data_IF_151769345713
#
_entry.id   IF_151769345713
#
_cell.length_a   1.000
_cell.length_b   1.000
_cell.length_c   1.000
_cell.angle_alpha   90.00
_cell.angle_beta   90.00
_cell.angle_gamma   90.00
#
_symmetry.space_group_name_H-M   'P 1'
#
loop_
_entity.id
_entity.type
_entity.pdbx_description
1 polymer ?
#
# COMPACT_ATOMS: atom_id res chain seq x y z
N UNK A 1 26.53 -18.28 -3.20
CA UNK A 1 24.96 -18.75 -3.17
C UNK A 1 25.15 -19.07 -4.24
N UNK A 2 23.22 -19.56 -4.77
CA UNK A 2 22.91 -19.27 -5.71
C UNK A 2 21.31 -19.21 -6.21
N UNK A 3 20.79 -18.03 -6.40
CA UNK A 3 20.15 -16.91 -6.07
C UNK A 3 18.85 -16.78 -7.23
N UNK A 4 17.91 -15.88 -6.68
CA UNK A 4 16.20 -16.43 -7.65
C UNK A 4 17.09 -16.18 -9.52
N UNK A 5 17.29 -14.72 -9.17
CA UNK A 5 18.31 -14.18 -10.50
C UNK A 5 19.68 -13.73 -10.44
N UNK A 6 20.58 -14.19 -10.62
CA UNK A 6 21.91 -13.53 -10.41
C UNK A 6 22.52 -12.66 -11.97
N UNK A 7 22.75 -11.43 -11.80
CA UNK A 7 22.93 -10.68 -13.04
C UNK A 7 25.17 -10.68 -12.37
N UNK A 8 25.29 -11.35 -13.43
CA UNK A 8 26.89 -11.55 -13.38
C UNK A 8 27.37 -10.59 -14.16
N UNK A 9 28.03 -9.72 -13.88
CA UNK A 9 28.61 -7.99 -14.99
C UNK A 9 27.91 -7.84 -16.10
N UNK A 10 26.71 -8.02 -16.39
CA UNK A 10 25.67 -7.79 -17.61
C UNK A 10 25.76 -6.49 -17.50
N UNK A 11 25.57 -6.02 -18.97
CA UNK A 11 25.86 -4.59 -19.22
C UNK A 11 24.18 -3.79 -19.96
N UNK A 12 24.46 -2.68 -19.46
CA UNK A 12 23.26 -1.85 -19.63
C UNK A 12 22.39 -2.12 -21.23
N UNK A 13 23.20 -2.92 -22.27
CA UNK A 13 22.64 -2.85 -23.29
C UNK A 13 21.24 -3.94 -23.01
N UNK A 14 21.34 -4.78 -21.75
CA UNK A 14 20.14 -5.42 -21.79
C UNK A 14 19.39 -4.94 -21.41
N UNK A 15 17.95 -5.59 -21.97
CA UNK A 15 16.49 -4.64 -21.39
C UNK A 15 15.97 -5.86 -19.98
N UNK A 16 15.79 -5.26 -18.86
CA UNK A 16 14.95 -6.37 -17.76
C UNK A 16 13.82 -5.40 -17.53
N UNK A 17 12.66 -5.86 -17.24
CA UNK A 17 11.44 -5.08 -17.18
C UNK A 17 10.51 -5.91 -16.35
N UNK A 18 9.85 -5.45 -15.68
CA UNK A 18 8.78 -6.59 -15.00
C UNK A 18 9.08 -8.10 -14.51
N UNK A 19 10.19 -8.43 -13.56
CA UNK A 19 10.82 -9.53 -13.55
C UNK A 19 9.84 -9.73 -11.51
N UNK A 20 10.14 -11.09 -11.08
CA UNK A 20 9.34 -11.44 -9.76
C UNK A 20 10.65 -12.68 -9.68
N UNK A 21 10.73 -12.36 -8.23
CA UNK A 21 11.13 -14.02 -7.12
C UNK A 21 10.66 -14.01 -6.08
N UNK A 22 9.93 -14.97 -5.64
CA UNK A 22 9.66 -15.13 -4.73
C UNK A 22 9.80 -16.51 -4.05
N UNK A 23 9.48 -16.74 -2.75
CA UNK A 23 9.96 -17.95 -2.27
C UNK A 23 11.09 -18.60 -2.58
N UNK A 24 12.04 -18.41 -2.57
CA UNK A 24 13.51 -18.39 -2.75
C UNK A 24 14.34 -18.28 -1.44
N UNK A 25 15.51 -19.46 -1.23
CA UNK A 25 15.90 -19.57 0.08
C UNK A 25 17.53 -18.81 0.15
N UNK A 26 17.70 -18.58 -0.93
CA UNK A 26 19.06 -17.83 -0.96
C UNK A 26 18.57 -15.86 -1.53
N UNK A 27 19.24 -15.08 -1.70
CA UNK A 27 19.35 -13.98 -2.40
C UNK A 27 18.28 -13.94 -3.55
N UNK A 28 17.16 -13.02 -3.54
CA UNK A 28 15.96 -12.90 -4.41
C UNK A 28 17.02 -12.73 -5.99
N UNK A 29 17.22 -11.01 -6.06
CA UNK A 29 18.20 -10.71 -7.15
C UNK A 29 19.60 -10.30 -7.09
N UNK A 30 20.13 -11.21 -6.86
CA UNK A 30 21.64 -10.22 -6.61
C UNK A 30 22.71 -9.96 -8.04
N UNK A 31 22.70 -8.85 -7.82
CA UNK A 31 24.14 -8.50 -8.75
C UNK A 31 25.69 -8.25 -8.68
N UNK A 32 26.36 -9.35 -9.03
CA UNK A 32 27.82 -9.16 -9.21
C UNK A 32 28.37 -8.26 -10.35
N UNK A 33 28.58 -7.29 -10.08
CA UNK A 33 29.05 -6.08 -10.99
C UNK A 33 28.49 -5.77 -12.21
N UNK A 34 28.94 -4.80 -13.15
CA UNK A 34 28.22 -4.78 -14.25
C UNK A 34 27.64 -3.37 -14.38
N UNK A 35 26.44 -3.13 -15.32
CA UNK A 35 26.05 -2.23 -15.60
C UNK A 35 24.24 -2.25 -16.21
N UNK A 36 23.79 -3.45 -15.93
CA UNK A 36 22.47 -3.81 -16.47
C UNK A 36 21.00 -2.79 -16.31
N UNK A 37 20.50 -2.45 -16.67
CA UNK A 37 19.67 -1.32 -15.55
C UNK A 37 18.14 -2.31 -15.40
N UNK A 38 16.80 -2.37 -14.63
CA UNK A 38 16.32 -2.78 -14.41
C UNK A 38 15.18 -2.05 -14.02
N UNK A 39 13.54 -2.34 -14.54
CA UNK A 39 12.63 -1.56 -14.31
C UNK A 39 11.48 -2.63 -13.71
N UNK A 40 10.38 -2.48 -12.42
CA UNK A 40 9.46 -3.26 -12.29
C UNK A 40 10.11 -4.54 -11.66
N UNK A 41 10.64 -4.48 -10.40
CA UNK A 41 11.15 -5.57 -9.71
C UNK A 41 10.22 -6.25 -8.62
N UNK A 42 9.89 -7.19 -8.41
CA UNK A 42 9.14 -7.93 -7.30
C UNK A 42 10.18 -8.95 -6.81
N UNK A 43 9.58 -8.57 -5.47
CA UNK A 43 10.69 -9.80 -4.56
C UNK A 43 9.97 -10.47 -3.51
N UNK A 44 9.65 -11.58 -2.84
CA UNK A 44 8.96 -12.08 -2.32
C UNK A 44 8.86 -13.07 -1.29
N UNK A 45 9.28 -12.71 -0.11
CA UNK A 45 9.63 -14.31 1.26
C UNK A 45 10.59 -14.46 0.95
N UNK A 46 11.73 -13.95 0.53
CA UNK A 46 13.37 -14.67 0.22
C UNK A 46 13.71 -14.78 1.36
N UNK A 47 14.96 -16.41 1.30
CA UNK A 47 15.43 -16.60 2.80
C UNK A 47 16.45 -15.36 3.11
N UNK A 48 16.89 -15.23 1.99
CA UNK A 48 18.26 -14.13 2.35
C UNK A 48 17.81 -13.15 2.06
N UNK A 49 18.65 -12.21 1.10
CA UNK A 49 18.54 -10.74 0.71
C UNK A 49 17.44 -10.49 -0.68
N UNK A 50 16.25 -9.86 -0.25
CA UNK A 50 15.76 -9.31 -1.31
C UNK A 50 16.42 -9.01 -2.94
N UNK A 51 17.09 -7.81 -2.79
CA UNK A 51 18.48 -7.23 -3.73
C UNK A 51 19.17 -7.30 -2.94
N UNK A 52 20.54 -8.12 -3.42
CA UNK A 52 22.03 -7.74 -2.98
C UNK A 52 23.02 -7.09 -4.78
N UNK A 53 23.67 -6.35 -3.74
CA UNK A 53 24.66 -5.81 -5.02
C UNK A 53 26.02 -5.98 -4.07
N UNK A 54 26.51 -6.69 -5.19
CA UNK A 54 28.16 -7.07 -5.18
C UNK A 54 29.23 -6.06 -6.27
N UNK A 55 30.69 -6.49 -6.14
CA UNK A 55 31.30 -6.63 -7.57
C UNK A 55 31.44 -5.34 -7.88
N UNK A 56 30.86 -4.25 -7.32
CA UNK A 56 31.26 -3.25 -8.07
C UNK A 56 29.74 -2.48 -9.16
N UNK A 57 28.65 -3.20 -8.98
CA UNK A 57 27.43 -3.13 -9.40
C UNK A 57 27.10 -1.42 -9.53
N UNK A 58 26.94 -0.74 -10.99
CA UNK A 58 26.78 0.66 -11.27
C UNK A 58 25.49 0.51 -12.23
N UNK A 59 24.38 -0.39 -11.99
CA UNK A 59 23.10 0.16 -12.60
C UNK A 59 22.23 0.72 -12.39
N UNK A 60 21.05 0.93 -13.09
CA UNK A 60 19.90 2.00 -12.58
C UNK A 60 18.70 1.07 -12.55
N UNK A 61 18.15 1.37 -11.28
CA UNK A 61 17.15 0.27 -10.81
C UNK A 61 15.45 1.22 -10.11
N UNK A 62 14.50 0.80 -11.15
CA UNK A 62 13.37 1.73 -11.03
C UNK A 62 12.20 0.82 -10.37
N UNK A 63 11.03 1.30 -9.64
CA UNK A 63 9.86 0.63 -8.86
C UNK A 63 9.90 -0.72 -8.55
N UNK A 64 11.05 -0.85 -7.53
CA UNK A 64 11.54 -1.82 -6.48
C UNK A 64 10.17 -2.31 -5.60
N UNK A 65 9.99 -3.26 -5.65
CA UNK A 65 9.43 -3.96 -4.37
C UNK A 65 9.70 -5.08 -3.99
N UNK A 66 9.88 -5.19 -2.69
CA UNK A 66 10.41 -6.07 -2.43
C UNK A 66 9.73 -6.14 -0.48
N UNK A 67 9.50 -7.64 -0.44
CA UNK A 67 8.38 -8.03 0.71
C UNK A 67 9.44 -9.28 1.42
N UNK A 68 9.50 -8.70 2.56
CA UNK A 68 10.28 -9.59 3.79
C UNK A 68 8.85 -10.87 3.93
N UNK A 69 9.43 -11.95 4.72
CA UNK A 69 8.53 -12.82 4.86
C UNK A 69 9.26 -13.80 6.28
N UNK A 70 8.95 -14.56 7.32
CA UNK A 70 9.22 -15.08 8.14
C UNK A 70 10.60 -15.45 7.93
N UNK A 71 11.92 -15.38 8.47
CA UNK A 71 12.89 -16.05 8.35
C UNK A 71 13.79 -15.04 7.26
N UNK A 72 13.21 -14.46 6.46
CA UNK A 72 14.24 -12.98 5.80
C UNK A 72 15.40 -12.34 6.28
N UNK A 73 15.80 -12.55 5.71
CA UNK A 73 17.30 -11.55 5.89
C UNK A 73 16.96 -9.72 5.64
N UNK A 74 17.05 -9.64 5.16
CA UNK A 74 17.09 -7.86 4.43
C UNK A 74 16.74 -7.67 3.33
N UNK A 75 15.67 -6.95 2.89
CA UNK A 75 14.98 -6.32 1.99
C UNK A 75 16.04 -6.32 0.85
N UNK A 76 17.40 -5.50 1.12
CA UNK A 76 18.28 -5.50 0.49
C UNK A 76 19.21 -5.22 1.26
N UNK A 77 20.99 -5.90 0.63
CA UNK A 77 21.90 -6.10 1.13
C UNK A 77 23.05 -5.58 0.40
N UNK A 78 23.61 -4.50 0.38
CA UNK A 78 24.90 -3.88 -0.80
C UNK A 78 25.91 -3.95 -0.44
N UNK A 79 26.58 -4.26 -0.65
CA UNK A 79 28.19 -4.52 -0.59
C UNK A 79 29.33 -3.75 -1.53
N UNK A 80 30.07 -4.10 -1.55
CA UNK A 80 31.41 -4.11 -2.78
C UNK A 80 32.47 -5.16 -2.73
N UNK A 81 33.01 -5.45 -3.57
CA UNK A 81 34.10 -6.15 -3.40
C UNK A 81 35.13 -5.64 -2.90
N UNK A 82 35.72 -6.16 -1.49
CA UNK A 82 37.03 -5.97 -1.27
C UNK A 82 37.44 -7.58 -1.11
N UNK A 83 38.53 -7.76 -1.43
CA UNK A 83 39.84 -8.90 -0.75
C UNK A 83 40.54 -7.81 0.36
N UNK A 84 41.35 -9.01 1.31
CA UNK A 84 41.41 -8.48 2.52
C UNK A 84 42.17 -7.21 2.79
N UNK A 85 42.24 -5.78 1.58
CA UNK A 85 43.02 -4.84 1.75
C UNK A 85 41.97 -3.82 1.04
N UNK A 86 41.52 -3.17 2.20
CA UNK A 86 41.20 -1.76 2.49
C UNK A 86 42.06 -0.30 2.42
N UNK A 87 43.11 -0.62 1.99
CA UNK A 87 44.30 0.17 2.17
C UNK A 87 44.65 0.81 0.79
N UNK A 88 43.96 0.24 -0.75
CA UNK A 88 44.14 0.61 -1.90
C UNK A 88 43.12 1.69 -2.06
N UNK A 89 43.84 3.10 -3.05
CA UNK A 89 42.47 4.03 -3.07
C UNK A 89 41.31 3.62 -4.16
N UNK A 90 40.17 3.93 -4.17
CA UNK A 90 39.43 3.70 -5.08
C UNK A 90 39.65 4.17 -6.58
N UNK A 91 39.91 3.00 -7.15
CA UNK A 91 39.75 3.03 -8.90
C UNK A 91 38.28 3.15 -9.01
N UNK A 92 38.01 3.68 -10.42
CA UNK A 92 36.60 4.26 -10.75
C UNK A 92 35.41 2.88 -11.21
N UNK A 93 35.83 1.87 -10.25
CA UNK A 93 34.61 0.87 -10.36
C UNK A 93 34.89 -0.27 -9.40
N UNK A 94 35.49 0.50 -8.92
CA UNK A 94 35.71 -0.60 -7.66
C UNK A 94 34.57 -0.70 -5.96
N UNK A 95 33.74 0.23 -6.46
CA UNK A 95 32.48 0.86 -5.62
C UNK A 95 31.19 0.01 -6.22
N UNK A 96 30.43 -0.62 -5.31
CA UNK A 96 29.59 -0.57 -5.90
C UNK A 96 28.06 0.42 -5.58
N UNK A 97 27.72 0.78 -6.47
CA UNK A 97 27.11 2.01 -6.77
C UNK A 97 25.38 2.09 -7.62
N UNK A 98 24.90 1.31 -7.09
CA UNK A 98 23.46 1.61 -7.77
C UNK A 98 22.69 2.74 -7.66
N UNK A 99 22.11 3.13 -8.35
CA UNK A 99 21.33 4.46 -8.03
C UNK A 99 19.62 3.84 -8.46
N UNK A 100 19.07 3.93 -7.02
CA UNK A 100 17.26 3.21 -7.28
C UNK A 100 16.50 4.10 -6.65
N UNK A 101 15.57 4.23 -7.31
CA UNK A 101 14.63 5.18 -6.64
C UNK A 101 13.23 4.48 -7.05
N UNK A 102 11.94 5.23 -5.94
CA UNK A 102 10.89 4.56 -6.10
C UNK A 102 10.88 3.17 -6.06
N UNK A 103 11.00 2.98 -4.19
CA UNK A 103 11.41 1.74 -4.11
C UNK A 103 10.22 1.38 -2.69
N UNK A 104 9.28 0.46 -2.62
CA UNK A 104 8.98 0.04 -0.99
C UNK A 104 9.76 -1.37 -0.60
N UNK A 105 10.63 -1.31 0.11
CA UNK A 105 10.85 -1.90 1.26
C UNK A 105 10.10 -2.43 2.34
N UNK A 106 9.03 -3.62 2.18
CA UNK A 106 7.99 -3.97 3.70
C UNK A 106 8.65 -4.77 4.22
N UNK A 107 9.39 -4.46 5.67
CA UNK A 107 9.79 -5.58 6.49
C UNK A 107 8.35 -6.64 7.28
N UNK A 108 9.00 -7.51 7.62
CA UNK A 108 7.87 -8.30 9.23
C UNK A 108 8.58 -7.79 10.50
N UNK A 109 7.51 -7.04 11.10
CA UNK A 109 7.46 -6.66 12.11
C UNK A 109 7.68 -8.06 13.49
N UNK A 110 7.28 -8.98 13.05
CA UNK A 110 7.43 -10.59 13.44
C UNK A 110 8.60 -11.06 13.11
N UNK A 111 9.31 -10.62 12.17
CA UNK A 111 10.21 -11.29 11.62
C UNK A 111 11.42 -11.87 12.75
N UNK A 112 11.95 -13.50 12.68
CA UNK A 112 13.08 -13.92 13.32
C UNK A 112 14.26 -14.02 12.16
N UNK A 113 15.13 -13.46 11.37
CA UNK A 113 16.06 -13.57 10.51
C UNK A 113 16.71 -14.43 10.60
N UNK A 114 17.03 -15.21 11.76
CA UNK A 114 17.30 -16.82 11.74
C UNK A 114 18.97 -16.55 10.91
N UNK A 115 19.48 -15.33 11.10
CA UNK A 115 20.88 -15.25 10.38
C UNK A 115 21.63 -16.19 10.66
N UNK A 116 22.87 -17.15 10.05
CA UNK A 116 23.71 -18.14 9.68
C UNK A 116 24.90 -17.33 9.67
N UNK A 117 24.84 -16.04 9.58
CA UNK A 117 26.33 -15.11 8.97
C UNK A 117 26.64 -14.54 11.00
N UNK A 118 28.25 -14.63 11.18
CA UNK A 118 28.31 -15.06 12.23
C UNK A 118 28.20 -12.98 12.61
N UNK A 119 28.57 -11.90 10.87
CA UNK A 119 28.67 -10.36 11.33
C UNK A 119 27.35 -9.96 11.17
N UNK A 120 26.01 -10.96 10.61
CA UNK A 120 24.45 -10.00 10.84
C UNK A 120 23.99 -10.55 11.75
N UNK A 121 23.82 -9.37 12.58
CA UNK A 121 23.50 -9.76 14.49
C UNK A 121 22.00 -8.93 14.34
N UNK A 122 21.98 -7.55 13.47
CA UNK A 122 21.14 -6.81 13.45
C UNK A 122 20.13 -6.70 12.43
N UNK A 123 19.08 -7.22 12.74
CA UNK A 123 17.48 -6.95 12.16
C UNK A 123 18.05 -5.40 11.52
N UNK A 124 18.01 -5.48 10.14
CA UNK A 124 17.31 -4.24 9.44
C UNK A 124 16.55 -4.26 8.21
N UNK A 125 15.87 -3.58 7.81
CA UNK A 125 15.27 -3.86 6.24
C UNK A 125 16.14 -3.76 5.04
N UNK A 126 17.18 -2.74 5.31
CA UNK A 126 18.58 -2.31 4.69
C UNK A 126 19.71 -2.44 5.16
N UNK A 127 20.21 -3.77 4.42
CA UNK A 127 22.07 -3.71 4.80
C UNK A 127 22.87 -3.10 4.07
N UNK A 128 23.91 -2.15 4.34
CA UNK A 128 24.64 -1.38 3.25
C UNK A 128 26.29 -1.51 3.96
N UNK A 129 26.85 -1.90 3.20
CA UNK A 129 28.28 -2.68 3.99
C UNK A 129 29.45 -2.11 3.09
N UNK A 130 30.47 -1.77 3.49
CA UNK A 130 32.15 -1.84 3.01
C UNK A 130 31.87 -1.56 1.71
N UNK A 131 32.40 -0.69 0.74
CA UNK A 131 32.58 -0.94 -0.60
C UNK A 131 30.79 -0.41 -0.96
N UNK A 132 30.01 -0.32 -0.11
CA UNK A 132 28.77 0.67 -0.54
C UNK A 132 28.73 2.14 -0.94
N UNK A 133 28.47 2.34 -2.13
CA UNK A 133 27.73 3.90 -2.56
C UNK A 133 26.34 3.67 -3.26
N UNK A 134 26.31 4.75 -3.71
CA UNK A 134 24.99 5.10 -4.84
C UNK A 134 24.15 6.22 -4.21
N UNK A 135 22.76 5.89 -4.85
CA UNK A 135 22.00 7.06 -5.03
C UNK A 135 20.36 6.30 -4.72
N UNK A 136 20.37 6.73 -3.69
CA UNK A 136 18.53 5.83 -3.05
C UNK A 136 17.61 7.47 -2.57
N UNK A 137 16.53 7.34 -3.51
CA UNK A 137 15.15 8.18 -3.42
C UNK A 137 13.87 7.56 -3.65
N UNK A 138 13.08 8.22 -3.51
CA UNK A 138 11.69 8.14 -3.00
C UNK A 138 11.53 6.60 -2.67
N UNK A 139 12.07 6.75 -1.89
CA UNK A 139 11.76 5.46 -1.48
C UNK A 139 10.74 5.21 -0.09
N UNK A 140 10.23 4.00 0.54
CA UNK A 140 9.37 3.82 1.47
C UNK A 140 10.11 2.69 2.04
N UNK A 141 10.46 2.47 3.43
CA UNK A 141 10.99 1.43 4.35
C UNK A 141 10.43 1.17 5.38
N UNK A 142 9.47 0.30 5.77
CA UNK A 142 8.14 -0.01 6.21
C UNK A 142 8.26 -0.79 7.09
N UNK A 143 7.77 -1.38 8.07
CA UNK A 143 7.01 -2.69 8.91
C UNK A 143 8.85 -3.17 10.02
N UNK A 144 9.92 -2.21 10.06
CA UNK A 144 10.83 -3.01 10.40
C UNK A 144 11.11 -2.63 11.92
N UNK A 145 11.84 -3.65 12.76
CA UNK A 145 10.87 -4.06 14.26
C UNK A 145 12.50 -3.18 15.07
N UNK A 146 13.42 -2.96 14.10
CA UNK A 146 14.84 -2.79 14.71
C UNK A 146 15.34 -1.38 13.99
N UNK A 147 15.97 -1.52 12.86
CA UNK A 147 16.43 -0.30 12.19
C UNK A 147 15.96 -0.45 10.47
N UNK A 148 15.81 0.37 9.86
CA UNK A 148 15.45 0.75 8.89
C UNK A 148 16.69 0.36 7.40
N UNK A 149 17.38 1.23 8.05
CA UNK A 149 18.75 1.10 7.50
C UNK A 149 19.89 0.72 8.08
N UNK A 150 20.16 -0.31 8.30
CA UNK A 150 21.69 -0.72 9.13
C UNK A 150 23.15 -0.16 7.82
N UNK A 151 24.31 0.69 8.04
CA UNK A 151 25.02 0.75 7.43
C UNK A 151 26.34 0.10 8.40
N UNK A 152 26.83 -0.83 8.50
CA UNK A 152 27.62 -2.15 9.04
C UNK A 152 29.28 -1.65 8.16
N UNK A 153 30.42 -1.57 8.71
CA UNK A 153 31.48 -1.24 8.13
C UNK A 153 31.71 -0.30 7.01
N UNK A 154 31.56 1.34 7.36
CA UNK A 154 31.72 2.06 6.78
C UNK A 154 33.18 2.12 5.88
N UNK A 155 33.35 2.62 4.76
CA UNK A 155 34.35 2.74 3.83
C UNK A 155 34.74 4.44 4.00
N UNK A 156 35.50 4.78 2.48
CA UNK A 156 35.90 6.12 2.39
C UNK A 156 34.95 6.71 1.60
N UNK A 157 33.84 6.22 1.73
CA UNK A 157 32.47 6.76 1.04
C UNK A 157 32.43 8.48 2.03
N UNK A 158 32.11 9.58 0.53
CA UNK A 158 31.59 11.00 1.47
C UNK A 158 29.90 10.11 1.85
N UNK A 159 29.39 10.41 2.80
CA UNK A 159 27.84 10.61 2.96
C UNK A 159 27.23 11.44 3.37
N UNK A 160 25.97 11.53 2.60
CA UNK A 160 25.09 13.30 2.95
C UNK A 160 23.71 13.00 2.61
N UNK A 161 23.28 14.13 2.69
CA UNK A 161 21.93 14.19 1.83
C UNK A 161 21.59 15.85 1.19
N UNK A 162 22.96 16.24 1.16
CA UNK A 162 22.75 17.93 1.01
C UNK A 162 22.95 18.25 -0.43
N UNK A 163 22.58 17.56 -1.42
CA UNK A 163 22.25 18.00 -2.88
C UNK A 163 22.47 16.38 -3.71
N UNK A 164 21.67 15.83 -3.93
CA UNK A 164 22.36 14.66 -5.22
C UNK A 164 23.62 14.55 -6.27
N UNK A 165 24.44 13.86 -5.75
CA UNK A 165 25.78 14.82 -6.05
C UNK A 165 25.80 13.80 -7.69
N UNK A 166 25.22 14.51 -8.48
CA UNK A 166 25.15 14.09 -10.02
C UNK A 166 26.73 14.31 -9.92
N UNK A 167 27.23 15.30 -9.74
CA UNK A 167 28.53 15.09 -10.24
C UNK A 167 29.96 14.49 -9.49
N UNK A 168 29.42 13.84 -8.22
CA UNK A 168 30.70 12.91 -7.28
C UNK A 168 31.64 11.75 -7.58
N UNK A 169 30.83 11.14 -8.63
CA UNK A 169 31.07 10.06 -9.10
C UNK A 169 31.66 8.91 -8.07
N UNK A 170 31.67 7.90 -7.99
CA UNK A 170 31.28 6.07 -7.27
C UNK A 170 32.11 6.57 -6.06
N UNK A 171 31.91 7.34 -5.13
CA UNK A 171 32.38 7.69 -3.82
C UNK A 171 31.13 8.53 -2.97
N UNK A 172 30.23 8.23 -3.47
CA UNK A 172 29.13 8.92 -2.53
C UNK A 172 28.07 7.87 -1.92
N UNK A 173 27.76 7.98 -0.66
CA UNK A 173 26.51 7.10 -0.60
C UNK A 173 25.22 8.16 -0.17
N UNK A 174 24.42 8.43 -0.82
CA UNK A 174 23.11 9.31 -0.87
C UNK A 174 21.59 8.60 -0.54
N UNK A 175 21.25 8.95 0.69
CA UNK A 175 20.13 8.78 1.02
C UNK A 175 19.37 10.14 0.77
N UNK A 176 18.33 10.51 0.19
CA UNK A 176 17.59 11.05 0.12
C UNK A 176 16.68 11.47 1.59
N UNK A 177 16.53 13.13 1.58
CA UNK A 177 16.25 13.70 2.72
C UNK A 177 14.37 13.11 2.65
N UNK A 178 13.90 12.43 1.43
CA UNK A 178 12.68 12.56 1.01
C UNK A 178 12.11 10.96 1.25
N UNK A 179 13.12 10.15 1.86
CA UNK A 179 12.80 8.41 1.93
C UNK A 179 11.83 8.90 2.97
N UNK A 180 10.74 7.70 3.78
CA UNK A 180 9.96 8.13 4.53
C UNK A 180 10.51 6.42 5.06
N UNK A 181 10.35 6.32 6.70
CA UNK A 181 10.87 5.36 7.82
C UNK A 181 8.98 4.89 8.50
N UNK A 182 9.44 3.85 8.41
CA UNK A 182 7.65 3.85 9.23
C UNK A 182 8.26 2.37 10.12
N UNK A 183 8.98 2.65 11.10
CA UNK A 183 8.87 0.95 11.73
C UNK A 183 8.41 1.11 13.69
N UNK A 184 8.52 0.15 14.23
CA UNK A 184 7.84 -0.14 15.30
C UNK A 184 8.61 1.20 16.60
N UNK A 185 7.40 1.24 17.19
CA UNK A 185 8.03 2.13 18.71
C UNK A 185 9.51 2.13 19.15
N UNK A 186 10.30 2.65 19.18
CA UNK A 186 11.46 2.71 19.45
C UNK A 186 12.83 2.18 18.40
N UNK A 187 12.02 1.83 17.46
CA UNK A 187 13.49 1.50 15.92
C UNK A 187 13.98 2.59 16.14
N UNK A 188 15.02 2.40 14.92
CA UNK A 188 15.58 3.80 14.11
C UNK A 188 15.97 4.05 13.15
N UNK A 189 15.54 4.78 12.05
CA UNK A 189 15.72 4.54 10.82
C UNK A 189 17.04 4.72 9.95
N UNK A 190 17.86 5.03 10.35
CA UNK A 190 19.23 4.81 10.35
C UNK A 190 20.29 4.30 11.68
N UNK A 191 21.02 3.43 11.40
CA UNK A 191 21.78 3.28 12.52
C UNK A 191 23.36 2.87 11.53
N UNK A 192 24.33 3.28 12.68
CA UNK A 192 25.51 3.17 11.66
C UNK A 192 26.00 2.45 12.92
N UNK A 193 27.63 1.78 12.51
CA UNK A 193 28.66 0.95 13.44
C UNK A 193 29.57 1.12 12.84
N UNK A 194 30.58 0.16 13.10
CA UNK A 194 31.99 0.57 13.35
C UNK A 194 32.50 1.14 11.86
N UNK A 195 33.52 1.77 11.99
CA UNK A 195 34.50 1.94 10.64
C UNK A 195 33.67 3.43 10.38
N UNK A 196 32.74 4.51 10.62
CA UNK A 196 31.70 5.16 10.44
C UNK A 196 32.55 6.68 11.02
N UNK A 197 33.33 7.27 10.62
CA UNK A 197 34.41 8.37 11.19
C UNK A 197 33.61 9.66 10.77
N UNK A 198 32.56 9.92 10.17
CA UNK A 198 31.76 10.58 10.31
C UNK A 198 30.18 10.26 10.34
N UNK A 199 29.40 10.58 11.12
CA UNK A 199 27.76 10.30 11.18
C UNK A 199 27.40 10.23 9.68
N UNK A 200 26.09 9.98 9.35
CA UNK A 200 25.46 9.96 8.51
C UNK A 200 24.66 11.68 8.10
N UNK A 201 24.61 12.07 9.47
CA UNK A 201 24.04 13.94 10.00
C UNK A 201 22.82 13.24 10.47
N UNK A 202 21.63 14.39 10.51
CA UNK A 202 19.78 14.19 10.84
C UNK A 202 19.57 14.45 9.55
N UNK A 203 19.81 14.64 8.29
CA UNK A 203 19.32 14.69 6.97
C UNK A 203 19.25 13.87 6.76
N UNK A 204 18.63 12.52 6.62
CA UNK A 204 18.31 11.23 6.23
C UNK A 204 16.49 10.83 6.09
N UNK A 205 15.80 10.91 4.92
CA UNK A 205 14.42 10.59 5.00
C UNK A 205 13.81 11.26 5.98
N UNK A 206 12.66 10.95 6.35
CA UNK A 206 11.79 11.35 7.53
C UNK A 206 10.83 9.95 8.09
N UNK A 207 10.63 9.97 9.52
CA UNK A 207 10.29 9.08 9.75
C UNK A 207 8.59 9.26 10.05
N UNK A 208 7.33 8.74 9.91
CA UNK A 208 6.11 8.81 9.76
C UNK A 208 5.56 7.52 9.03
N UNK A 209 3.71 8.04 8.96
CA UNK A 209 2.92 7.05 8.38
C UNK A 209 3.25 7.27 6.84
N UNK A 210 3.72 6.88 5.64
CA UNK A 210 3.42 6.95 4.30
C UNK A 210 2.23 7.67 3.95
N UNK A 211 1.06 6.55 5.05
CA UNK A 211 -0.43 7.02 4.31
C UNK A 211 -0.70 6.29 3.21
N UNK A 212 -0.15 4.76 2.99
CA UNK A 212 -0.92 3.91 2.13
C UNK A 212 -2.16 3.28 2.67
N UNK A 213 -3.07 2.65 1.53
CA UNK A 213 -4.25 2.45 1.70
C UNK A 213 -5.02 0.67 2.57
N UNK A 214 -3.77 -0.20 2.63
CA UNK A 214 -3.53 -0.81 3.46
C UNK A 214 -2.30 -1.92 3.44
N UNK A 215 -1.61 -1.75 4.54
CA UNK A 215 -0.24 -2.42 4.42
C UNK A 215 -0.51 -2.71 5.84
N UNK A 216 -0.59 -4.25 5.99
CA UNK A 216 -0.33 -5.13 7.39
C UNK A 216 1.14 -4.77 7.88
N UNK A 217 1.12 -4.92 9.82
CA UNK A 217 2.49 -4.81 9.80
C UNK A 217 2.85 -6.42 9.82
N UNK A 218 2.35 -6.64 9.63
CA UNK A 218 3.30 -8.39 9.28
C UNK A 218 3.00 -8.91 8.01
N UNK A 219 4.09 -8.64 7.33
CA UNK A 219 4.36 -9.65 5.76
C UNK A 219 4.99 -11.15 5.63
N UNK A 220 4.03 -12.33 5.70
CA UNK A 220 5.19 -13.73 5.17
C UNK A 220 3.63 -13.88 4.22
N UNK A 221 4.08 -15.46 4.13
CA UNK A 221 3.23 -16.34 3.10
C UNK A 221 1.82 -16.12 3.20
N UNK A 222 1.51 -16.04 4.30
CA UNK A 222 0.11 -15.92 5.11
C UNK A 222 -0.45 -14.33 4.70
N UNK A 223 -0.02 -13.58 4.28
CA UNK A 223 -0.38 -12.48 3.89
C UNK A 223 -1.92 -12.41 3.69
N UNK A 224 -3.10 -11.74 4.10
CA UNK A 224 -4.44 -11.69 4.05
C UNK A 224 -4.58 -10.71 2.73
N UNK A 225 -4.24 -9.48 3.20
CA UNK A 225 -4.51 -8.82 1.70
C UNK A 225 -3.70 -7.74 1.79
N UNK A 226 -3.24 -6.87 0.54
CA UNK A 226 -2.59 -5.44 0.48
C UNK A 226 -2.90 -4.96 -0.35
N UNK A 227 -2.61 -3.63 -0.17
CA UNK A 227 -2.65 -2.54 -1.12
C UNK A 227 -1.93 -1.48 -0.99
N UNK A 228 -0.55 -1.35 -1.37
CA UNK A 228 0.67 -0.18 -1.44
C UNK A 228 -0.05 1.16 -1.66
N UNK A 229 -1.16 1.11 -2.70
CA UNK A 229 -1.21 2.16 -3.26
C UNK A 229 -1.15 3.74 -2.35
N UNK A 230 -0.73 4.81 -2.48
CA UNK A 230 -0.42 6.24 -1.50
C UNK A 230 -2.02 6.54 -1.66
N UNK A 231 -2.42 6.84 -0.39
CA UNK A 231 -3.66 7.83 -0.45
C UNK A 231 -3.56 9.49 -0.74
N UNK A 232 -4.36 9.72 -1.89
CA UNK A 232 -4.32 11.19 -2.59
C UNK A 232 -4.15 12.31 -1.34
N UNK A 233 -2.94 13.00 -1.40
CA UNK A 233 -2.45 14.53 -0.61
C UNK A 233 -2.17 13.58 0.51
N UNK A 234 -1.90 12.17 0.83
CA UNK A 234 -1.15 12.09 1.43
C UNK A 234 0.50 11.86 1.88
N UNK A 235 1.35 11.56 3.16
CA UNK A 235 2.66 11.69 3.01
C UNK A 235 3.47 11.07 1.87
N UNK A 236 3.27 9.79 1.50
CA UNK A 236 3.82 9.32 -0.14
C UNK A 236 3.62 9.93 -1.14
N UNK A 237 2.39 10.84 -1.45
CA UNK A 237 2.74 11.91 -2.40
C UNK A 237 3.56 13.13 -2.56
N UNK A 238 3.93 13.45 -1.02
CA UNK A 238 4.65 14.70 -0.92
C UNK A 238 6.07 14.68 -0.82
N UNK A 239 6.64 15.78 -1.21
CA UNK A 239 7.72 16.17 -1.23
C UNK A 239 8.57 15.05 -1.79
N UNK A 240 8.29 14.69 -3.23
CA UNK A 240 8.98 13.45 -4.32
C UNK A 240 9.86 14.09 -5.07
N UNK A 241 11.30 12.97 -5.09
CA UNK A 241 11.95 13.67 -5.79
C UNK A 241 11.80 13.52 -7.22
N UNK A 242 12.79 14.25 -8.02
CA UNK A 242 12.51 14.20 -9.47
C UNK A 242 14.14 13.77 -10.19
N UNK A 243 14.62 12.89 -10.83
CA UNK A 243 15.60 12.48 -11.23
C UNK A 243 15.84 13.03 -12.87
N UNK A 244 16.91 13.69 -13.36
CA UNK A 244 17.53 14.18 -14.51
C UNK A 244 17.93 12.65 -15.71
N UNK A 245 18.34 12.23 -15.01
CA UNK A 245 18.45 10.62 -16.31
C UNK A 245 17.35 9.97 -16.84
N UNK A 246 17.49 10.09 -18.18
CA UNK A 246 16.04 9.47 -18.88
C UNK A 246 15.39 8.32 -18.58
N UNK A 247 16.36 7.18 -18.04
CA UNK A 247 16.17 6.41 -17.77
C UNK A 247 14.86 6.15 -16.76
N UNK A 248 15.11 7.06 -16.12
CA UNK A 248 13.79 6.94 -14.65
C UNK A 248 12.86 8.30 -15.44
N UNK A 249 11.66 7.27 -14.84
CA UNK A 249 10.19 7.65 -14.98
C UNK A 249 10.26 8.83 -13.83
N UNK A 250 10.20 10.32 -14.37
CA UNK A 250 9.32 10.89 -13.03
C UNK A 250 8.11 10.74 -12.60
N UNK A 251 7.43 10.51 -11.44
CA UNK A 251 6.63 10.40 -10.97
C UNK A 251 5.76 10.93 -9.68
N UNK A 252 4.64 11.19 -9.17
CA UNK A 252 4.29 12.43 -7.88
C UNK A 252 3.72 11.46 -6.77
N UNK A 253 4.87 9.86 -6.68
CA UNK A 253 4.56 9.25 -5.07
C UNK A 253 5.84 8.98 -4.99
N UNK A 254 6.29 8.72 -3.73
CA UNK A 254 7.28 8.02 -3.15
C UNK A 254 6.90 6.46 -2.92
N UNK A 255 8.09 5.32 -3.17
CA UNK A 255 7.64 4.10 -3.53
C UNK A 255 7.23 3.28 -4.73
N UNK A 256 7.27 2.34 -4.63
CA UNK A 256 7.02 1.35 -6.27
C UNK A 256 5.76 1.72 -6.43
N UNK A 257 4.63 2.18 -6.20
CA UNK A 257 3.29 2.25 -6.40
C UNK A 257 2.98 3.63 -6.53
N UNK A 258 1.95 3.85 -7.30
CA UNK A 258 1.05 5.19 -7.47
C UNK A 258 -0.17 4.55 -7.55
N UNK A 259 -1.22 5.04 -8.47
CA UNK A 259 -2.42 5.39 -8.71
C UNK A 259 -2.84 3.36 -9.62
N UNK A 260 -1.48 3.49 -10.46
CA UNK A 260 -0.59 1.83 -11.38
C UNK A 260 -0.80 0.83 -10.50
N UNK A 261 -1.10 0.01 -10.17
CA UNK A 261 -0.85 -1.41 -9.22
C UNK A 261 -0.16 -2.58 -10.60
N UNK A 262 1.03 -2.42 -11.33
CA UNK A 262 1.75 -2.81 -11.99
C UNK A 262 1.63 -4.41 -11.59
N UNK A 263 1.92 -4.74 -10.37
CA UNK A 263 1.67 -6.12 -9.94
C UNK A 263 0.71 -6.58 -10.83
N UNK A 264 -0.54 -6.10 -10.59
CA UNK A 264 -1.72 -7.18 -11.68
C UNK A 264 -1.70 -7.64 -12.28
N UNK A 265 -1.89 -8.96 -12.79
CA UNK A 265 -2.04 -9.81 -14.44
C UNK A 265 -0.99 -10.19 -14.29
N UNK A 266 -0.10 -10.71 -13.45
CA UNK A 266 1.05 -11.71 -13.94
C UNK A 266 1.80 -11.72 -12.64
N UNK A 267 1.86 -10.89 -11.14
CA UNK A 267 2.65 -11.39 -9.92
C UNK A 267 1.72 -12.59 -9.10
N UNK A 268 2.77 -13.06 -8.45
CA UNK A 268 2.01 -14.35 -7.29
C UNK A 268 1.02 -13.51 -6.83
N UNK A 269 1.07 -12.26 -6.28
CA UNK A 269 0.53 -11.38 -5.18
C UNK A 269 -1.07 -11.14 -6.18
N UNK A 270 -0.99 -10.82 -7.36
CA UNK A 270 -2.47 -10.54 -8.41
C UNK A 270 -2.91 -12.39 -8.40
N UNK A 271 -2.21 -13.93 -8.91
CA UNK A 271 -2.91 -14.49 -9.12
C UNK A 271 -3.55 -15.24 -7.67
N UNK A 272 -2.77 -15.22 -6.11
CA UNK A 272 -3.40 -15.43 -5.36
C UNK A 272 -4.39 -14.20 -4.35
N UNK A 273 -5.31 -13.70 -5.56
CA UNK A 273 -6.18 -12.77 -4.56
C UNK A 273 -5.61 -11.73 -3.48
N UNK A 274 -3.92 -11.52 -3.30
CA UNK A 274 -3.41 -10.66 -2.29
C UNK A 274 -3.18 -9.52 -1.99
N UNK A 275 -3.99 -8.99 -3.72
CA UNK A 275 -3.86 -7.41 -3.96
C UNK A 275 -5.23 -7.50 -4.53
N UNK A 276 -5.83 -6.04 -4.82
CA UNK A 276 -6.62 -5.42 -5.40
C UNK A 276 -6.42 -5.14 -6.91
N UNK A 277 -7.82 -5.38 -7.90
CA UNK A 277 -7.97 -4.64 -8.76
C UNK A 277 -6.96 -2.98 -9.04
N UNK A 278 -5.98 -3.31 -9.97
CA UNK A 278 -5.58 -1.68 -10.70
C UNK A 278 -6.77 -0.86 -10.93
N UNK A 279 -7.15 0.16 -9.90
CA UNK A 279 -8.24 1.48 -10.67
C UNK A 279 -7.87 2.65 -10.64
N UNK A 280 -6.81 2.75 -11.82
CA UNK A 280 -6.28 4.10 -12.07
C UNK A 280 -7.29 4.84 -12.51
N UNK A 281 -6.97 6.29 -12.06
CA UNK A 281 -7.75 7.69 -11.48
C UNK A 281 -8.84 7.59 -10.84
N UNK A 282 -8.72 6.78 -9.67
CA UNK A 282 -9.52 6.75 -8.41
C UNK A 282 -9.65 7.71 -7.56
N UNK A 283 -10.97 8.43 -7.24
CA UNK A 283 -11.23 9.09 -5.82
C UNK A 283 -11.14 7.82 -4.73
N UNK A 284 -9.75 7.77 -3.92
CA UNK A 284 -9.99 7.20 -2.84
C UNK A 284 -10.80 7.91 -1.93
N UNK A 285 -11.99 7.11 -1.29
CA UNK A 285 -13.19 7.98 -0.06
C UNK A 285 -13.09 6.88 1.23
N UNK A 286 -13.22 7.67 2.30
CA UNK A 286 -12.59 6.93 4.04
C UNK A 286 -13.11 8.57 4.77
N UNK A 287 -13.97 7.11 5.97
CA UNK A 287 -14.18 8.03 6.85
C UNK A 287 -15.48 9.29 6.90
N UNK A 288 -15.70 10.64 7.65
CA UNK A 288 -16.94 11.57 7.57
C UNK A 288 -16.25 12.54 6.42
N UNK A 289 -17.66 12.25 5.50
CA UNK A 289 -17.70 13.40 4.29
C UNK A 289 -17.93 14.58 4.85
N UNK A 290 -17.27 15.83 5.25
CA UNK A 290 -17.34 16.75 6.27
C UNK A 290 -18.76 18.12 5.32
N UNK A 291 -18.38 17.99 4.08
CA UNK A 291 -18.80 19.10 3.47
C UNK A 291 -19.40 18.44 1.87
N UNK A 292 -20.55 18.72 1.45
CA UNK A 292 -21.50 18.05 -0.03
C UNK A 292 -20.54 17.82 -0.78
N UNK A 293 -20.17 16.67 -1.63
CA UNK A 293 -19.30 16.30 -2.82
C UNK A 293 -20.05 15.63 -3.75
N UNK A 294 -19.16 15.69 -4.61
CA UNK A 294 -20.06 14.56 -5.58
C UNK A 294 -18.52 13.35 -6.31
N UNK A 295 -19.64 12.13 -5.89
CA UNK A 295 -18.61 11.16 -7.07
C UNK A 295 -18.86 10.88 -8.08
N UNK A 296 -17.77 10.61 -8.99
CA UNK A 296 -17.78 10.19 -10.68
C UNK A 296 -16.44 9.84 -11.27
N UNK A 297 -17.13 9.04 -12.09
CA UNK A 297 -16.14 7.89 -12.53
C UNK A 297 -15.74 7.19 -11.51
N UNK A 298 -14.65 6.38 -10.96
CA UNK A 298 -14.53 5.75 -10.19
C UNK A 298 -13.70 5.52 -8.96
N UNK A 299 -14.60 5.11 -7.62
CA UNK A 299 -14.79 5.74 -6.48
C UNK A 299 -13.97 4.33 -5.49
N UNK A 300 -12.88 4.23 -5.20
CA UNK A 300 -12.34 3.09 -3.97
C UNK A 300 -13.23 3.68 -2.52
N UNK A 301 -13.34 2.99 -2.27
CA UNK A 301 -13.91 3.04 -0.46
C UNK A 301 -13.22 2.30 -0.16
N UNK A 302 -12.32 2.67 1.32
CA UNK A 302 -11.19 1.56 2.05
C UNK A 302 -11.34 1.78 2.97
N UNK A 303 -12.76 2.45 3.64
CA UNK A 303 -13.24 1.79 4.96
C UNK A 303 -14.88 2.65 5.11
N UNK A 304 -15.72 2.54 6.16
CA UNK A 304 -16.51 3.08 6.57
C UNK A 304 -17.09 4.85 5.86
N UNK A 305 -18.20 5.25 5.11
CA UNK A 305 -17.65 6.11 4.46
C UNK A 305 -19.21 7.21 5.44
N UNK A 306 -19.21 7.87 5.81
CA UNK A 306 -20.12 8.45 6.70
C UNK A 306 -20.45 9.67 6.18
N UNK A 307 -22.08 10.10 5.28
CA UNK A 307 -22.36 11.44 5.16
C UNK A 307 -23.33 11.77 6.01
N UNK A 308 -23.22 12.77 7.17
CA UNK A 308 -23.25 13.78 8.24
C UNK A 308 -24.46 14.66 7.96
N UNK A 309 -25.59 14.71 9.14
CA UNK A 309 -26.50 15.84 8.95
C UNK A 309 -26.00 17.42 8.06
N UNK A 310 -26.64 17.70 7.25
CA UNK A 310 -26.66 18.64 6.22
C UNK A 310 -25.25 18.81 5.35
N UNK A 311 -24.93 17.54 5.37
CA UNK A 311 -24.57 16.87 3.70
C UNK A 311 -24.97 16.29 3.13
N UNK A 312 -24.70 16.40 1.99
CA UNK A 312 -25.48 16.01 0.58
C UNK A 312 -23.92 14.86 -0.09
N UNK A 313 -24.01 13.72 -0.56
CA UNK A 313 -23.63 12.93 -1.42
C UNK A 313 -24.21 12.82 -2.71
N UNK A 314 -23.76 13.17 -3.46
CA UNK A 314 -23.97 13.06 -5.29
C UNK A 314 -22.84 12.35 -5.80
N UNK A 315 -23.73 11.44 -6.52
CA UNK A 315 -23.25 10.59 -7.25
C UNK A 315 -23.72 10.81 -8.59
N UNK A 316 -22.98 10.43 -9.89
CA UNK A 316 -23.41 11.03 -10.95
C UNK A 316 -23.41 9.52 -11.34
N UNK A 317 -24.64 9.57 -12.85
CA UNK A 317 -25.01 8.38 -13.37
C UNK A 317 -23.49 7.95 -14.16
N UNK A 318 -23.57 6.17 -13.77
CA UNK A 318 -21.99 5.61 -14.77
C UNK A 318 -21.39 5.46 -13.75
N UNK A 319 -21.11 6.05 -12.53
CA UNK A 319 -19.96 6.16 -11.75
C UNK A 319 -19.64 4.62 -10.94
N UNK A 320 -18.92 4.09 -10.66
CA UNK A 320 -18.63 2.58 -10.25
C UNK A 320 -17.87 2.72 -8.73
N UNK A 321 -18.85 2.77 -7.31
CA UNK A 321 -17.64 2.57 -6.17
C UNK A 321 -17.18 0.97 -5.95
N UNK A 322 -16.04 1.02 -6.09
CA UNK A 322 -15.62 -0.31 -5.05
C UNK A 322 -14.95 -0.46 -4.15
N UNK A 323 -15.18 -1.34 -3.46
CA UNK A 323 -14.95 -1.53 -2.10
C UNK A 323 -13.75 -3.11 -1.67
N UNK A 324 -13.27 -3.29 -1.16
CA UNK A 324 -13.07 -4.43 -0.06
C UNK A 324 -12.86 -4.71 1.37
N UNK A 325 -12.98 -5.90 1.66
CA UNK A 325 -12.41 -6.00 2.84
C UNK A 325 -11.37 -6.52 3.32
N UNK A 326 -10.41 -5.48 4.31
CA UNK A 326 -9.27 -5.37 4.78
C UNK A 326 -8.45 -6.98 4.68
N UNK A 327 -9.81 -7.83 4.94
CA UNK A 327 -8.77 -9.29 5.83
C UNK A 327 -9.62 -10.17 4.88
N UNK A 328 -8.73 -10.25 3.32
CA UNK A 328 -9.56 -11.53 3.13
C UNK A 328 -8.95 -12.91 3.03
N UNK A 329 -10.14 -13.50 3.25
CA UNK A 329 -10.08 -14.89 4.46
C UNK A 329 -9.87 -14.97 5.62
N UNK A 330 -9.68 -13.58 6.58
CA UNK A 330 -10.33 -13.52 8.44
C UNK A 330 -11.83 -13.48 8.11
N UNK A 331 -12.50 -14.12 8.43
CA UNK A 331 -14.03 -13.64 9.07
C UNK A 331 -13.71 -13.47 10.27
N UNK A 332 -14.79 -11.85 10.49
CA UNK A 332 -14.35 -10.97 12.12
C UNK A 332 -13.11 -9.97 12.42
N UNK A 333 -12.54 -9.75 10.89
CA UNK A 333 -11.20 -8.68 11.17
C UNK A 333 -12.29 -7.21 11.95
N UNK A 334 -13.10 -6.99 12.34
CA UNK A 334 -13.73 -6.04 13.22
C UNK A 334 -14.55 -5.11 12.11
N UNK A 335 -15.23 -4.20 12.92
CA UNK A 335 -15.78 -2.92 12.19
C UNK A 335 -14.46 -2.34 11.32
N UNK A 336 -13.75 -2.11 11.05
CA UNK A 336 -12.86 -1.58 9.67
C UNK A 336 -12.71 -2.12 8.87
N UNK A 337 -13.08 -3.43 9.48
CA UNK A 337 -12.20 -4.56 8.24
C UNK A 337 -13.83 -4.44 6.86
N UNK A 338 -14.84 -3.84 6.85
CA UNK A 338 -16.19 -4.01 6.27
C UNK A 338 -16.45 -2.19 5.75
N UNK A 339 -15.57 -1.87 4.62
CA UNK A 339 -16.00 -0.49 4.08
C UNK A 339 -17.40 -0.31 3.75
N UNK A 340 -18.05 0.72 4.12
CA UNK A 340 -20.01 0.89 3.92
C UNK A 340 -19.86 2.02 3.58
N UNK A 341 -20.80 2.75 2.80
CA UNK A 341 -21.56 3.78 2.45
C UNK A 341 -22.75 4.42 3.86
N UNK A 342 -22.60 5.12 4.36
CA UNK A 342 -23.46 5.46 5.82
C UNK A 342 -24.34 6.91 5.75
N UNK A 343 -25.16 7.10 4.99
CA UNK A 343 -26.28 7.77 5.23
C UNK A 343 -26.76 8.28 6.31
N UNK A 344 -26.34 9.68 6.97
CA UNK A 344 -26.60 9.40 8.44
C UNK A 344 -27.93 10.25 8.71
N UNK A 345 -28.38 10.66 9.56
CA UNK A 345 -30.08 11.37 10.26
C UNK A 345 -29.78 12.70 9.66
N UNK A 346 -30.81 13.30 8.81
CA UNK A 346 -30.20 14.23 8.16
C UNK A 346 -29.18 14.82 7.51
N UNK A 347 -28.58 13.59 7.08
CA UNK A 347 -27.59 13.80 5.35
C UNK A 347 -28.44 13.25 4.79
N UNK A 348 -28.22 13.26 3.44
CA UNK A 348 -28.64 12.92 2.11
C UNK A 348 -27.44 12.11 0.77
N UNK A 349 -28.53 11.56 0.26
CA UNK A 349 -27.90 10.50 -0.74
C UNK A 349 -28.68 11.09 -2.05
N UNK A 350 -27.56 11.65 -3.24
CA UNK A 350 -28.50 12.14 -4.40
C UNK A 350 -27.85 11.09 -5.71
N UNK A 351 -28.04 9.50 -5.56
CA UNK A 351 -28.01 8.96 -6.56
C UNK A 351 -28.53 8.36 -8.18
N UNK A 352 -28.78 9.23 -8.68
CA UNK A 352 -29.87 9.34 -9.31
C UNK A 352 -29.20 8.79 -10.92
N UNK A 353 -28.58 7.76 -10.91
CA UNK A 353 -28.66 6.83 -12.33
C UNK A 353 -29.90 6.75 -13.35
N UNK A 354 -29.12 6.12 -14.67
CA UNK A 354 -30.29 6.22 -15.42
C UNK A 354 -30.28 4.67 -16.27
N UNK A 355 -31.12 3.87 -17.28
CA UNK A 355 -30.88 2.52 -17.68
C UNK A 355 -29.60 2.53 -19.11
N UNK A 356 -29.01 3.47 -19.35
CA UNK A 356 -27.51 3.58 -20.25
C UNK A 356 -26.53 3.89 -19.41
N UNK A 357 -26.82 3.76 -17.75
CA UNK A 357 -25.56 4.52 -16.92
C UNK A 357 -25.92 4.49 -15.54
N UNK A 358 -26.14 2.99 -14.82
CA UNK A 358 -26.35 2.78 -13.77
C UNK A 358 -25.25 3.60 -12.74
N UNK A 359 -25.85 3.43 -12.17
CA UNK A 359 -24.53 3.65 -10.71
C UNK A 359 -24.25 2.10 -9.86
N UNK A 360 -23.04 1.66 -9.92
CA UNK A 360 -22.90 0.70 -9.67
C UNK A 360 -21.56 0.52 -8.37
N UNK A 361 -22.32 -0.34 -7.37
CA UNK A 361 -21.53 -0.33 -6.24
C UNK A 361 -20.96 -1.90 -6.05
N UNK A 362 -19.67 -1.91 -5.93
CA UNK A 362 -19.17 -3.44 -6.04
C UNK A 362 -17.71 -3.44 -5.04
N UNK A 363 -17.35 -5.07 -5.63
CA UNK A 363 -16.17 -5.21 -5.15
C UNK A 363 -14.70 -4.98 -5.86
N UNK A 364 -13.45 -4.44 -5.46
CA UNK A 364 -12.37 -4.41 -5.47
C UNK A 364 -11.33 -5.74 -6.08
N UNK A 365 -12.04 -6.62 -5.37
CA UNK A 365 -11.01 -7.72 -5.22
C UNK A 365 -11.31 -8.33 -7.15
N UNK A 366 -9.97 -8.88 -6.90
CA UNK A 366 -9.66 -9.86 -8.84
C UNK A 366 -10.95 -10.67 -9.12
N UNK A 367 -10.77 -10.47 -10.43
CA UNK A 367 -12.52 -11.75 -11.24
C UNK A 367 -11.82 -12.63 -10.86
N UNK A 368 -10.68 -13.64 -10.62
CA UNK A 368 -10.78 -15.06 -10.21
C UNK A 368 -10.87 -15.39 -8.81
N UNK A 369 -11.49 -14.30 -8.20
CA UNK A 369 -12.04 -14.19 -6.43
C UNK A 369 -13.80 -14.40 -6.62
N UNK A 370 -14.33 -13.62 -7.37
CA UNK A 370 -15.69 -13.93 -8.06
C UNK A 370 -16.42 -14.72 -8.55
N UNK A 371 -17.82 -14.75 -8.24
CA UNK A 371 -18.34 -14.62 -7.24
C UNK A 371 -18.60 -14.55 -5.37
N UNK A 372 -17.32 -14.63 -4.89
CA UNK A 372 -17.58 -14.11 -3.69
C UNK A 372 -18.38 -12.82 -2.73
N UNK A 373 -18.91 -13.54 -2.10
CA UNK A 373 -19.53 -12.63 -1.42
C UNK A 373 -18.97 -12.10 0.32
N UNK A 374 -19.75 -11.24 0.74
CA UNK A 374 -19.46 -10.68 1.62
C UNK A 374 -17.89 -9.72 2.01
N UNK A 375 -17.88 -9.18 0.49
CA UNK A 375 -16.89 -8.28 0.13
C UNK A 375 -16.18 -7.30 0.41
N UNK A 376 -17.76 -6.87 0.76
CA UNK A 376 -17.75 -5.34 2.05
C UNK A 376 -18.73 -5.12 2.54
N UNK A 377 -18.99 -4.00 3.20
CA UNK A 377 -20.15 -3.95 3.99
C UNK A 377 -21.62 -3.19 3.18
N UNK A 378 -21.64 -2.57 3.01
CA UNK A 378 -23.17 -2.19 1.87
C UNK A 378 -23.50 -0.64 2.02
N UNK A 379 -24.61 -0.74 1.65
CA UNK A 379 -25.32 0.68 1.49
C UNK A 379 -26.56 0.66 2.70
N UNK A 380 -25.81 1.49 3.90
CA UNK A 380 -27.01 2.38 5.00
C UNK A 380 -27.41 3.41 4.62
N UNK A 381 -28.94 3.65 4.90
CA UNK A 381 -29.67 4.56 4.79
C UNK A 381 -30.27 5.29 6.18
N UNK A 382 -30.11 5.82 6.90
CA UNK A 382 -30.55 6.46 8.29
C UNK A 382 -31.37 7.38 8.40
N UNK A 383 -32.90 7.32 8.57
CA UNK A 383 -33.87 8.54 8.39
C UNK A 383 -34.66 8.74 9.63
N UNK A 384 -35.25 9.53 9.67
CA UNK A 384 -36.19 10.33 11.02
C UNK A 384 -37.21 9.91 10.81
N UNK A 385 -37.90 9.02 10.25
CA UNK A 385 -39.16 8.54 10.24
C UNK A 385 -39.54 7.82 11.62
N UNK A 386 -40.78 7.62 11.94
CA UNK A 386 -41.07 7.08 13.23
C UNK A 386 -40.60 5.66 13.65
N UNK A 387 -40.17 4.79 14.64
CA UNK A 387 -39.92 4.08 15.12
C UNK A 387 -40.73 3.19 15.90
N UNK A 388 -40.55 2.02 16.49
CA UNK A 388 -41.49 1.35 17.66
C UNK A 388 -39.92 1.17 18.72
N UNK A 389 -39.16 1.61 18.59
CA UNK A 389 -38.00 1.33 20.02
C UNK A 389 -37.55 2.97 20.18
N UNK A 390 -36.95 3.29 21.11
CA UNK A 390 -36.79 4.45 21.69
C UNK A 390 -35.61 4.81 21.83
N UNK A 391 -34.07 3.53 21.36
CA UNK A 391 -33.02 4.29 20.71
C UNK A 391 -32.77 3.55 19.82
N UNK A 392 -32.92 3.11 18.77
CA UNK A 392 -32.58 2.37 17.59
C UNK A 392 -31.53 2.59 16.97
N UNK A 393 -30.45 1.74 16.67
CA UNK A 393 -29.35 1.43 16.27
C UNK A 393 -29.11 0.66 15.09
N UNK A 394 -28.39 0.72 14.27
CA UNK A 394 -27.79 0.11 13.21
C UNK A 394 -26.67 -0.73 13.74
N UNK A 395 -26.58 -1.95 13.73
CA UNK A 395 -24.99 -2.85 13.83
C UNK A 395 -24.37 -2.59 13.10
N UNK A 396 -22.77 -3.42 12.55
CA UNK A 396 -22.03 -3.29 12.23
C UNK A 396 -21.26 -2.10 11.60
N UNK A 397 -21.66 -0.51 12.17
CA UNK A 397 -21.02 0.53 12.29
C UNK A 397 -19.87 0.99 13.22
N UNK A 398 -18.90 1.57 13.01
CA UNK A 398 -17.61 1.97 13.61
C UNK A 398 -18.35 3.29 14.62
N UNK A 399 -18.82 3.71 14.05
CA UNK A 399 -19.59 5.28 15.14
C UNK A 399 -21.12 5.51 14.37
N UNK A 400 -21.92 6.00 15.06
CA UNK A 400 -22.99 6.64 14.41
C UNK A 400 -24.31 5.35 14.96
N UNK A 401 -25.05 5.50 13.50
CA UNK A 401 -25.95 4.49 13.40
C UNK A 401 -27.62 4.67 13.95
N UNK A 402 -27.63 5.89 15.01
CA UNK A 402 -29.13 5.98 15.18
C UNK A 402 -30.05 6.17 13.89
N UNK A 403 -30.75 5.69 14.21
CA UNK A 403 -31.99 5.98 12.84
C UNK A 403 -33.42 6.34 13.89
N UNK A 404 -34.33 6.90 12.73
CA UNK A 404 -35.69 7.30 13.13
C UNK A 404 -36.38 8.41 13.94
N UNK A 405 -37.55 8.68 14.23
CA UNK A 405 -37.65 10.45 14.77
C UNK A 405 -39.01 10.07 14.97
N UNK A 406 -39.62 11.40 14.52
CA UNK A 406 -40.92 11.48 14.48
C UNK A 406 -41.61 12.14 13.41
N UNK A 407 -40.55 12.46 12.03
CA UNK A 407 -40.86 12.27 11.21
C UNK A 407 -41.78 11.32 8.96
N UNK A 408 -42.25 11.22 9.25
CA UNK A 408 -43.05 10.30 8.53
C UNK A 408 -42.77 10.47 7.08
N UNK A 409 -42.62 12.05 6.84
CA UNK A 409 -42.33 12.77 5.83
C UNK A 409 -40.99 13.05 5.20
N UNK A 410 -39.85 12.58 6.08
CA UNK A 410 -38.72 12.50 6.11
C UNK A 410 -37.85 12.08 4.61
N UNK A 411 -36.55 12.45 4.11
CA UNK A 411 -36.41 12.42 2.75
C UNK A 411 -34.70 12.02 2.91
N UNK A 412 -34.16 11.26 2.94
CA UNK A 412 -32.69 11.14 2.60
C UNK A 412 -32.32 10.62 1.73
N UNK A 413 -33.21 11.37 0.51
CA UNK A 413 -32.77 11.69 -0.60
C UNK A 413 -33.13 10.41 -1.99
N UNK A 414 -32.60 10.17 -2.97
CA UNK A 414 -32.94 9.17 -4.38
C UNK A 414 -31.76 8.47 -4.80
N UNK A 415 -32.31 7.20 -4.42
CA UNK A 415 -31.79 6.00 -4.89
C UNK A 415 -32.35 5.91 -6.25
N UNK A 416 -31.86 6.01 -7.74
CA UNK A 416 -32.37 5.38 -8.67
C UNK A 416 -31.48 5.07 -10.05
N UNK A 417 -31.96 3.65 -10.18
CA UNK A 417 -30.73 2.54 -11.13
C UNK A 417 -29.12 2.56 -10.43
N UNK A 418 -29.37 1.73 -9.35
CA UNK A 418 -28.58 1.53 -8.39
C UNK A 418 -28.70 0.06 -7.82
N UNK A 419 -27.03 -0.13 -8.36
CA UNK A 419 -27.06 -1.85 -8.50
C UNK A 419 -25.90 -1.60 -7.14
N UNK A 420 -25.73 -2.73 -6.46
CA UNK A 420 -25.03 -2.76 -5.17
C UNK A 420 -24.75 -4.41 -5.13
N UNK A 421 -23.26 -4.94 -5.66
CA UNK A 421 -23.13 -6.05 -5.84
C UNK A 421 -22.03 -6.71 -4.52
N UNK A 422 -21.99 -7.98 -4.40
CA UNK A 422 -20.85 -8.30 -3.27
C UNK A 422 -20.54 -7.74 -2.02
N UNK A 423 -21.71 -6.91 -1.38
CA UNK A 423 -21.82 -7.06 0.21
C UNK A 423 -22.24 -8.08 1.14
N UNK A 424 -22.23 -7.56 2.15
CA UNK A 424 -22.90 -8.32 3.33
C UNK A 424 -21.95 -8.94 4.07
N UNK A 425 -21.48 -7.99 4.58
CA UNK A 425 -20.46 -8.47 5.36
C UNK A 425 -20.25 -8.77 7.11
N UNK A 426 -20.01 -9.95 7.25
CA UNK A 426 -20.19 -10.76 8.98
C UNK A 426 -19.01 -9.94 9.59
N UNK A 427 -18.89 -9.44 10.42
CA UNK A 427 -18.57 -8.92 11.20
C UNK A 427 -18.12 -8.96 12.62
N UNK A 428 -19.09 -9.61 13.02
CA UNK A 428 -19.46 -11.13 14.32
C UNK A 428 -20.94 -11.47 14.44
N UNK A 429 -20.83 -12.82 15.32
CA UNK A 429 -21.76 -13.16 15.32
C UNK A 429 -22.57 -12.09 15.84
N UNK A 430 -24.26 -12.85 14.50
CA UNK A 430 -25.05 -11.70 15.29
C UNK A 430 -24.78 -10.21 14.83
N UNK A 431 -23.99 -9.60 14.08
CA UNK A 431 -23.48 -8.67 13.49
C UNK A 431 -23.02 -8.10 12.53
N UNK A 432 -24.19 -8.17 10.74
CA UNK A 432 -24.00 -8.19 9.60
C UNK A 432 -24.26 -7.11 9.02
N UNK A 433 -23.39 -6.50 8.21
CA UNK A 433 -24.10 -4.87 7.40
C UNK A 433 -24.78 -6.19 6.08
N UNK A 434 -25.85 -5.52 5.72
CA UNK A 434 -26.44 -5.74 4.27
C UNK A 434 -26.78 -5.59 3.20
N UNK A 435 -26.72 -5.74 1.79
CA UNK A 435 -26.66 -5.25 0.60
C UNK A 435 -27.49 -3.99 0.76
N UNK A 436 -28.22 -3.26 1.12
CA UNK A 436 -28.93 -2.16 1.23
C UNK A 436 -29.78 -2.15 2.59
N UNK A 437 -29.47 -1.29 3.66
CA UNK A 437 -30.13 -0.82 4.82
C UNK A 437 -30.68 0.42 4.74
N UNK A 438 -32.04 0.16 5.02
CA UNK A 438 -33.23 1.46 5.16
C UNK A 438 -33.51 1.99 7.16
N UNK A 439 -33.22 2.37 7.16
CA UNK A 439 -33.41 2.35 8.90
C UNK A 439 -34.48 3.54 9.28
N UNK A 440 -35.69 3.63 9.24
CA UNK A 440 -36.42 4.48 9.42
C UNK A 440 -36.71 5.70 8.45
N UNK A 441 -36.33 5.27 6.90
CA UNK A 441 -36.60 6.01 6.30
C UNK A 441 -37.89 6.28 5.73
N UNK A 442 -38.32 7.46 5.68
CA UNK A 442 -39.03 8.81 5.19
C UNK A 442 -39.92 8.12 3.75
N UNK A 443 -41.04 8.37 3.39
CA UNK A 443 -42.22 8.69 2.47
C UNK A 443 -41.36 9.97 1.79
N UNK A 444 -40.94 10.69 2.47
CA UNK A 444 -40.33 11.49 1.02
C UNK A 444 -38.81 11.18 0.47
N UNK A 445 -38.09 10.18 0.39
CA UNK A 445 -37.24 9.51 0.23
C UNK A 445 -37.41 8.85 -1.27
N UNK A 446 -37.35 8.67 -2.46
CA UNK A 446 -37.14 8.18 -3.70
C UNK A 446 -36.42 6.90 -4.15
N UNK A 447 -37.07 5.51 -3.72
CA UNK A 447 -36.10 4.50 -4.17
C UNK A 447 -37.18 3.82 -4.94
N UNK A 448 -36.29 4.08 -6.70
CA UNK A 448 -36.53 2.92 -7.73
C UNK A 448 -35.65 2.44 -8.49
N UNK A 449 -35.70 1.28 -9.41
CA UNK A 449 -34.65 0.63 -10.11
C UNK A 449 -33.70 0.08 -9.06
N UNK A 450 -33.68 -0.19 -8.21
CA UNK A 450 -32.21 -0.91 -7.11
C UNK A 450 -32.36 -2.47 -7.51
N UNK A 451 -30.88 -2.72 -7.51
CA UNK A 451 -30.75 -3.80 -7.86
C UNK A 451 -29.84 -4.60 -6.87
N UNK A 452 -29.48 -5.67 -6.00
CA UNK A 452 -28.91 -6.24 -5.31
C UNK A 452 -28.15 -7.75 -5.44
N UNK A 453 -27.23 -7.95 -5.30
CA UNK A 453 -26.93 -9.41 -6.09
C UNK A 453 -25.26 -9.65 -5.57
N UNK A 454 -25.46 -10.92 -5.21
CA UNK A 454 -23.94 -12.01 -4.69
C UNK A 454 -23.62 -11.33 -3.55
N UNK A 455 -24.97 -11.05 -2.48
CA UNK A 455 -24.62 -10.45 -0.99
C UNK A 455 -24.84 -11.75 -0.17
N UNK A 456 -23.88 -11.26 0.86
CA UNK A 456 -23.52 -12.50 1.95
C UNK A 456 -24.50 -12.95 2.62
N UNK A 457 -25.08 -11.42 3.09
CA UNK A 457 -26.22 -11.40 3.97
C UNK A 457 -27.54 -10.78 3.36
N UNK A 458 -28.79 -10.58 4.09
CA UNK A 458 -29.86 -9.83 3.39
C UNK A 458 -29.70 -9.03 2.40
N UNK A 459 -30.35 -8.76 0.77
CA UNK A 459 -30.19 -7.96 -0.17
C UNK A 459 -30.74 -6.93 0.11
N UNK A 460 -31.93 -6.49 0.50
CA UNK A 460 -32.24 -5.10 1.06
C UNK A 460 -33.56 -5.66 2.32
N UNK A 461 -32.77 -4.53 3.83
CA UNK A 461 -33.41 -4.91 5.12
C UNK A 461 -33.99 -3.35 5.15
N UNK A 462 -35.10 -3.62 6.09
CA UNK A 462 -35.85 -2.58 6.66
C UNK A 462 -35.96 -2.96 8.11
N UNK A 463 -35.75 -1.58 8.69
CA UNK A 463 -35.78 -1.26 9.97
C UNK A 463 -36.98 -0.36 10.32
N UNK A 464 -37.88 -0.34 10.79
CA UNK A 464 -38.72 0.34 10.92
C UNK A 464 -39.55 0.49 12.44
#
# INVERSE_FOLDING_TARGET
EINGITFAGVGSGTSVDHIEVAFNLDDGIEFFGGTVNVKFMSVLFCGDDGIDTDKGYQGLLQFAFVMLGEGSQHGAEMDGPVGSDDTEPPAPFRRSFPSLYNALFLGDRNNDPNSVSADDQLEAVIRLREGTGGRFGNMLVLNYANQGIFQNLCGSETRGAGADPTAAGPDYLFISPNTLFNGAAGSVSVFESTGCSTAFGTDYGASGDPELILVPTSSDQDLPFFDPRPIPGGAATQNVDSFPDPFFTNVNYRGAFGDDLWLEGWSWLAENGRIPRSLPSTTVASGVISSSTTWSGTVLMTQQVFVPADVTLTIQPGTTIYAYARTYGAPNAGLAGAPALVIEQNGSIMANGNAASPITFTSAVQEALLPAQGLWGGLIILGNAPVLSSDPTIEGLTEGGSYGGDMPGDNSGVLRYVRVWYGGSVIGQDNEINGITFGGVGSGTTVEYIEVAFNLDDGVEFFG
#
